data_IF_656977227033
#
_entry.id   IF_656977227033
#
_cell.length_a   1.000
_cell.length_b   1.000
_cell.length_c   1.000
_cell.angle_alpha   90.00
_cell.angle_beta   90.00
_cell.angle_gamma   90.00
#
_symmetry.space_group_name_H-M   'P 1'
#
loop_
_entity.id
_entity.type
_entity.pdbx_description
1 polymer ?
#
# COMPACT_ATOMS: atom_id res chain seq x y z
N UNK A 1 5.13 2.38 -8.05
CA UNK A 1 6.25 1.63 -7.38
C UNK A 1 6.48 0.10 -7.91
N UNK A 2 7.75 -0.25 -8.33
CA UNK A 2 7.83 -0.96 -8.50
C UNK A 2 9.07 -1.73 -7.78
N UNK A 3 9.14 -3.15 -7.50
CA UNK A 3 9.41 -4.45 -6.26
C UNK A 3 10.12 -5.05 -6.43
N UNK A 4 11.41 -5.90 -6.41
CA UNK A 4 11.95 -7.08 -6.68
C UNK A 4 11.80 -7.99 -5.84
N UNK A 5 11.89 -7.40 -4.41
CA UNK A 5 11.48 -8.78 -3.80
C UNK A 5 10.36 -8.75 -2.74
N UNK A 6 10.17 -10.18 -2.09
CA UNK A 6 8.73 -10.56 -1.56
C UNK A 6 8.52 -9.47 -0.42
N UNK A 7 10.05 -9.06 0.27
CA UNK A 7 9.98 -7.91 1.70
C UNK A 7 9.24 -6.41 1.08
N UNK A 8 9.83 -6.10 0.14
CA UNK A 8 9.02 -4.77 -0.37
C UNK A 8 7.93 -4.95 -1.11
N UNK A 9 7.77 -5.85 -1.80
CA UNK A 9 6.33 -6.15 -1.83
C UNK A 9 5.32 -5.86 -0.55
N UNK A 10 5.50 -6.62 0.34
CA UNK A 10 4.68 -6.49 1.22
C UNK A 10 4.35 -5.44 2.49
N UNK A 11 5.81 -4.45 2.23
CA UNK A 11 5.83 -2.78 2.76
C UNK A 11 4.58 -2.48 2.01
N UNK A 12 5.27 -1.94 0.71
CA UNK A 12 4.23 -1.59 0.17
C UNK A 12 2.66 -1.66 0.06
N UNK A 13 2.43 -2.86 -0.47
CA UNK A 13 0.92 -3.94 0.06
C UNK A 13 0.52 -3.05 1.16
N UNK A 14 1.08 -3.41 1.88
CA UNK A 14 0.77 -2.94 3.79
C UNK A 14 0.40 -1.41 3.73
N UNK A 15 1.18 -0.54 3.46
CA UNK A 15 1.47 0.45 3.56
C UNK A 15 -0.17 1.19 2.58
N UNK A 16 0.16 0.69 1.32
CA UNK A 16 -0.83 1.29 0.67
C UNK A 16 -2.57 0.73 1.07
N UNK A 17 -2.67 -0.56 1.81
CA UNK A 17 -3.86 -0.54 2.24
C UNK A 17 -4.36 0.12 3.52
N UNK A 18 -3.62 -0.01 4.36
CA UNK A 18 -3.58 0.83 5.87
C UNK A 18 -4.09 2.21 5.17
N UNK A 19 -3.37 2.97 4.30
CA UNK A 19 -3.38 4.36 3.70
C UNK A 19 -4.54 4.94 3.09
N UNK A 20 -5.28 3.99 2.53
CA UNK A 20 -6.82 3.90 1.91
C UNK A 20 -8.12 3.28 2.80
N UNK A 21 -7.74 2.84 3.52
CA UNK A 21 -8.45 2.96 4.94
C UNK A 21 -8.85 0.96 4.49
N UNK A 22 -8.36 0.68 3.67
CA UNK A 22 -8.70 -0.68 3.30
C UNK A 22 -7.96 -2.08 4.70
N UNK A 23 -7.90 -1.61 5.88
CA UNK A 23 -7.94 -2.41 7.25
C UNK A 23 -9.05 -3.01 7.62
N UNK A 24 -8.75 -4.33 7.80
CA UNK A 24 -9.74 -5.00 7.89
C UNK A 24 -10.60 -4.61 9.22
N UNK A 25 -11.54 -4.17 9.27
CA UNK A 25 -12.16 -3.89 10.95
C UNK A 25 -12.56 -5.30 11.10
N UNK A 26 -11.48 -5.73 12.48
CA UNK A 26 -11.48 -6.59 13.10
C UNK A 26 -13.12 -7.23 13.31
N UNK A 27 -13.23 -8.63 12.97
CA UNK A 27 -14.81 -8.97 12.85
C UNK A 27 -15.84 -8.51 12.50
N UNK A 28 -16.53 -9.73 11.14
CA UNK A 28 -17.62 -8.41 10.78
C UNK A 28 -18.50 -8.15 11.38
N UNK A 29 -18.30 -8.55 12.84
CA UNK A 29 -19.32 -8.53 13.62
C UNK A 29 -19.39 -7.32 14.81
N UNK A 30 -18.45 -6.41 14.37
CA UNK A 30 -18.15 -4.78 15.20
C UNK A 30 -18.52 -4.12 14.69
N UNK A 31 -19.05 -3.14 14.63
CA UNK A 31 -18.78 -1.70 14.38
C UNK A 31 -17.51 -1.06 13.79
N UNK A 32 -17.71 -1.13 12.17
CA UNK A 32 -16.62 -0.55 12.24
C UNK A 32 -16.25 0.91 13.07
N UNK A 33 -14.93 1.07 13.94
CA UNK A 33 -14.31 1.90 14.92
C UNK A 33 -14.34 3.25 13.37
N UNK A 34 -14.78 4.33 13.99
CA UNK A 34 -14.18 5.42 12.95
C UNK A 34 -13.20 5.68 12.87
N UNK A 35 -12.66 5.57 11.66
CA UNK A 35 -11.20 5.46 11.25
C UNK A 35 -10.51 6.91 11.79
N UNK A 36 -9.83 6.99 12.92
CA UNK A 36 -8.63 7.85 13.58
C UNK A 36 -8.48 8.98 12.16
N UNK A 37 -8.01 8.60 10.95
CA UNK A 37 -7.83 9.54 9.89
C UNK A 37 -7.97 9.34 8.50
N UNK A 38 -8.45 10.18 7.81
CA UNK A 38 -8.93 9.99 6.37
C UNK A 38 -8.44 9.30 5.20
N UNK A 39 -8.46 8.55 4.38
CA UNK A 39 -7.77 7.67 3.78
C UNK A 39 -7.06 8.95 2.56
N UNK A 40 -5.66 8.91 2.65
CA UNK A 40 -4.87 9.79 1.54
C UNK A 40 -4.24 9.24 0.59
N UNK A 41 -4.69 7.85 0.28
CA UNK A 41 -4.74 6.78 -1.13
C UNK A 41 -6.24 6.56 -1.39
N UNK A 42 -7.07 6.56 -2.48
CA UNK A 42 -7.73 5.88 -3.19
C UNK A 42 -7.67 4.13 -3.04
N UNK A 43 -8.53 3.79 -3.43
CA UNK A 43 -8.33 2.64 -3.87
C UNK A 43 -7.18 1.68 -4.47
N UNK A 44 -6.01 1.02 -4.16
CA UNK A 44 -5.22 0.70 -4.70
C UNK A 44 -5.44 -0.16 -6.06
N UNK A 45 -4.48 -0.36 -7.01
CA UNK A 45 -4.85 -0.72 -8.25
C UNK A 45 -4.70 -2.07 -8.42
N UNK A 46 -4.61 -3.18 -8.78
CA UNK A 46 -3.87 -4.87 -8.71
C UNK A 46 -2.84 -4.45 -9.11
N UNK A 47 -2.28 -5.44 -8.01
CA UNK A 47 -0.42 -5.21 -8.31
C UNK A 47 -0.36 -5.86 -10.01
N UNK A 48 0.66 -5.96 -10.82
CA UNK A 48 0.77 -5.87 -11.87
C UNK A 48 2.44 -6.46 -11.99
N UNK A 49 2.29 -8.13 -12.88
CA UNK A 49 3.47 -8.44 -13.03
C UNK A 49 3.98 -8.97 -14.65
N UNK A 50 5.03 -8.88 -14.77
CA UNK A 50 5.97 -8.52 -15.97
C UNK A 50 5.00 -10.14 -16.81
N UNK A 51 4.76 -9.46 -18.04
CA UNK A 51 4.26 -10.69 -19.13
C UNK A 51 5.51 -11.46 -19.64
N UNK A 52 5.10 -11.97 -20.50
CA UNK A 52 5.77 -13.26 -21.36
C UNK A 52 7.02 -12.80 -21.87
N UNK A 53 6.05 -11.39 -23.02
CA UNK A 53 7.30 -11.04 -23.71
C UNK A 53 7.96 -9.93 -23.07
N UNK A 54 7.94 -9.50 -21.92
CA UNK A 54 8.50 -8.46 -20.92
C UNK A 54 9.84 -9.51 -20.24
N UNK A 55 9.22 -10.48 -19.92
CA UNK A 55 10.19 -11.44 -19.52
C UNK A 55 11.75 -11.98 -20.35
N UNK A 56 11.18 -12.41 -21.78
CA UNK A 56 12.15 -12.90 -23.01
C UNK A 56 13.25 -11.93 -23.38
N UNK A 57 12.45 -10.33 -23.07
CA UNK A 57 13.46 -9.34 -23.41
C UNK A 57 14.03 -8.93 -22.14
N UNK A 58 13.75 -9.11 -21.15
CA UNK A 58 14.03 -8.62 -19.60
C UNK A 58 14.17 -9.81 -18.52
N UNK A 59 15.18 -10.83 -18.50
CA UNK A 59 14.13 -11.88 -17.48
C UNK A 59 14.99 -11.09 -16.25
N UNK A 60 15.77 -10.22 -15.74
CA UNK A 60 16.03 -9.68 -14.51
C UNK A 60 14.42 -8.76 -13.91
N UNK A 61 13.13 -8.33 -15.04
CA UNK A 61 12.14 -8.57 -14.52
C UNK A 61 11.06 -9.51 -13.99
N UNK A 62 11.56 -11.14 -13.92
CA UNK A 62 10.95 -11.98 -13.47
C UNK A 62 10.14 -11.66 -11.85
N UNK A 63 10.66 -11.12 -11.07
CA UNK A 63 10.63 -10.68 -9.25
C UNK A 63 9.85 -9.37 -9.07
N UNK A 64 9.83 -8.60 -10.87
CA UNK A 64 9.02 -7.35 -10.20
C UNK A 64 7.96 -7.34 -10.12
N UNK A 65 6.75 -6.70 -9.68
CA UNK A 65 5.48 -5.93 -8.81
C UNK A 65 5.51 -4.55 -9.07
N UNK A 66 4.64 -4.28 -10.11
CA UNK A 66 4.09 -2.98 -10.08
C UNK A 66 2.66 -2.58 -8.89
N UNK A 67 3.11 -1.44 -8.10
CA UNK A 67 1.78 -1.20 -7.10
C UNK A 67 1.64 0.29 -7.98
N UNK A 68 0.40 0.78 -7.84
CA UNK A 68 0.05 1.81 -7.94
C UNK A 68 -1.06 2.30 -7.25
N UNK A 69 -1.35 3.68 -6.62
CA UNK A 69 -2.25 4.24 -5.91
C UNK A 69 -2.13 5.85 -6.28
N UNK A 70 -3.88 6.42 -6.25
CA UNK A 70 -3.82 7.43 -6.87
C UNK A 70 -4.26 8.37 -5.30
N UNK A 71 -3.41 9.65 -4.84
CA UNK A 71 -3.73 10.28 -3.85
C UNK A 71 -5.07 10.87 -3.67
N UNK A 72 -5.66 10.84 -2.49
CA UNK A 72 -6.66 11.67 -2.15
C UNK A 72 -6.87 13.24 -1.92
N UNK A 73 -7.48 13.71 -1.82
CA UNK A 73 -7.37 15.81 -1.08
C UNK A 73 -7.32 15.75 0.18
N UNK A 74 -7.26 14.69 1.29
CA UNK A 74 -6.45 13.87 2.31
C UNK A 74 -5.40 14.89 2.78
N UNK A 75 -5.05 15.06 4.24
CA UNK A 75 -3.73 15.87 4.42
C UNK A 75 -2.61 14.27 4.29
N UNK A 76 -1.75 14.69 4.64
CA UNK A 76 -0.80 13.38 4.42
C UNK A 76 -0.94 12.90 5.85
N UNK A 77 -1.05 11.99 6.25
CA UNK A 77 -0.63 11.41 7.87
C UNK A 77 0.70 12.01 8.23
N UNK A 78 0.43 12.61 9.42
CA UNK A 78 1.48 13.02 10.08
C UNK A 78 2.81 12.04 10.44
N UNK A 79 4.09 12.07 10.36
CA UNK A 79 4.73 11.49 11.64
C UNK A 79 4.46 11.80 12.55
N UNK A 80 4.26 10.77 13.90
CA UNK A 80 4.31 10.98 14.97
C UNK A 80 5.58 10.80 15.19
N UNK A 81 6.59 11.58 14.89
CA UNK A 81 7.39 11.71 15.89
C UNK A 81 7.09 11.80 16.55
N UNK A 82 7.42 10.60 17.70
CA UNK A 82 8.17 10.26 18.97
C UNK A 82 8.60 11.49 19.39
N UNK A 83 8.60 12.56 19.84
CA UNK A 83 9.49 13.56 20.44
C UNK A 83 9.46 14.09 21.47
N UNK A 84 9.84 13.66 22.51
CA UNK A 84 10.02 14.12 23.99
C UNK A 84 9.04 14.57 24.85
N UNK A 85 8.84 13.34 25.53
CA UNK A 85 8.15 14.01 27.46
C UNK A 85 9.14 13.46 28.02
N UNK A 86 9.96 14.00 28.97
CA UNK A 86 10.04 14.46 30.49
C UNK A 86 10.76 12.90 30.83
#
# INVERSE_FOLDING_TARGET
VVTFHSLEDRIVKNFLRVRSGQESGGSRHRPQAARAQAPSFMKPARAVRPGEEELRVNPRARSATLRSAVRTAAPAWGHSSSGASS
#
